data_IF_605252440445
#
_entry.id   IF_605252440445
#
_cell.length_a   1.000
_cell.length_b   1.000
_cell.length_c   1.000
_cell.angle_alpha   90.00
_cell.angle_beta   90.00
_cell.angle_gamma   90.00
#
_symmetry.space_group_name_H-M   'P 1'
#
loop_
_entity.id
_entity.type
_entity.pdbx_description
1 polymer ?
#
# COMPACT_ATOMS: atom_id res chain seq x y z
N UNK A 1 50.26 19.19 6.78
CA UNK A 1 49.04 20.57 6.33
C UNK A 1 48.60 20.08 4.90
N UNK A 2 49.01 19.81 3.70
CA UNK A 2 48.63 19.61 2.51
C UNK A 2 47.71 18.43 2.22
N UNK A 3 47.88 17.22 2.92
CA UNK A 3 47.53 15.78 2.89
C UNK A 3 46.51 16.35 4.14
N UNK A 4 46.58 16.94 4.87
CA UNK A 4 45.00 16.72 5.82
C UNK A 4 44.01 17.68 5.05
N UNK A 5 44.14 18.59 4.72
CA UNK A 5 43.50 19.19 3.62
C UNK A 5 42.58 18.44 2.43
N UNK A 6 43.72 17.99 1.80
CA UNK A 6 43.06 16.54 0.67
C UNK A 6 41.94 15.59 1.89
N UNK A 7 42.42 15.07 2.51
CA UNK A 7 41.34 14.16 3.42
C UNK A 7 40.18 14.57 3.78
N UNK A 8 40.28 15.95 4.31
CA UNK A 8 38.77 16.45 4.90
C UNK A 8 38.53 16.83 3.52
N UNK A 9 38.29 17.71 2.44
CA UNK A 9 37.84 17.85 1.38
C UNK A 9 37.38 16.33 0.53
N UNK A 10 38.49 15.29 0.34
CA UNK A 10 37.38 14.12 0.25
C UNK A 10 36.30 13.35 0.95
N UNK A 11 36.20 13.46 2.37
CA UNK A 11 35.45 13.24 3.26
C UNK A 11 34.37 13.84 3.16
N UNK A 12 34.29 15.17 2.90
CA UNK A 12 33.05 16.13 3.11
C UNK A 12 32.62 15.87 1.42
N UNK A 13 33.20 15.71 0.62
CA UNK A 13 32.68 15.42 -1.08
C UNK A 13 32.04 14.19 -1.19
N UNK A 14 32.46 13.11 -0.35
CA UNK A 14 31.85 11.68 -0.05
C UNK A 14 30.49 11.56 0.54
N UNK A 15 30.58 12.53 2.16
CA UNK A 15 29.60 12.93 2.89
C UNK A 15 28.25 13.92 1.46
N UNK A 16 28.30 14.21 0.63
CA UNK A 16 27.55 14.91 0.11
C UNK A 16 26.87 13.65 -1.07
N UNK A 17 27.21 12.82 -1.07
CA UNK A 17 27.04 12.04 -2.38
C UNK A 17 26.12 10.85 -1.59
N UNK A 18 25.82 10.98 -0.41
CA UNK A 18 24.89 10.11 0.52
C UNK A 18 23.40 10.67 0.00
N UNK A 19 23.03 10.88 -1.16
CA UNK A 19 21.63 10.92 -1.32
C UNK A 19 21.07 9.52 -1.28
N UNK A 20 20.12 9.61 -0.59
CA UNK A 20 19.71 8.60 0.02
C UNK A 20 18.53 8.16 -1.38
N UNK A 21 19.11 6.99 -2.46
CA UNK A 21 18.22 6.49 -3.13
C UNK A 21 16.57 5.73 -2.77
N UNK A 22 16.03 6.42 -2.18
CA UNK A 22 14.76 5.83 -2.35
C UNK A 22 14.09 5.14 -3.43
N UNK A 23 14.45 3.72 -3.39
CA UNK A 23 13.61 3.56 -4.76
C UNK A 23 12.11 3.15 -3.91
N UNK A 24 11.34 3.70 -4.64
CA UNK A 24 9.99 3.24 -4.64
C UNK A 24 9.71 1.66 -5.15
N UNK A 25 8.88 0.99 -3.75
CA UNK A 25 9.02 -0.41 -4.02
C UNK A 25 7.99 -0.27 -5.10
N UNK A 26 7.83 -1.52 -6.00
CA UNK A 26 7.97 -2.04 -6.75
C UNK A 26 6.39 -2.50 -7.06
N UNK A 27 5.47 -2.52 -5.68
CA UNK A 27 4.32 -3.22 -5.60
C UNK A 27 4.25 -2.78 -3.79
N UNK A 28 2.91 -2.17 -3.76
CA UNK A 28 2.35 -1.22 -2.90
C UNK A 28 1.30 -1.72 -2.59
N UNK A 29 0.80 -1.38 -1.01
CA UNK A 29 -0.91 -1.65 -1.10
C UNK A 29 -1.26 -0.51 -0.07
N UNK A 30 -2.59 0.33 -0.63
CA UNK A 30 -2.91 1.24 0.14
C UNK A 30 -4.24 1.33 0.52
N UNK A 31 -4.74 1.40 1.96
CA UNK A 31 -6.60 1.70 2.03
C UNK A 31 -6.63 2.66 2.17
N UNK A 32 -7.35 3.45 1.29
CA UNK A 32 -7.88 4.60 1.09
C UNK A 32 -8.47 5.08 2.43
N UNK A 33 -7.73 6.63 2.29
CA UNK A 33 -8.52 7.20 3.26
C UNK A 33 -7.16 7.16 4.84
N UNK A 34 -6.28 6.44 4.62
CA UNK A 34 -5.00 5.61 5.69
C UNK A 34 -4.25 6.85 5.54
N UNK A 35 -3.34 7.30 6.53
CA UNK A 35 -2.66 8.08 7.02
C UNK A 35 -1.03 7.37 7.23
N UNK A 36 0.25 7.92 7.05
CA UNK A 36 1.07 7.19 7.75
C UNK A 36 1.69 7.99 8.66
N UNK A 37 1.59 7.14 9.77
CA UNK A 37 2.10 6.94 11.52
C UNK A 37 3.74 7.19 11.28
N UNK A 38 4.48 7.93 11.29
CA UNK A 38 6.12 7.96 11.31
C UNK A 38 6.30 7.81 12.47
N UNK A 39 5.60 8.04 13.65
CA UNK A 39 5.66 8.42 15.28
C UNK A 39 5.30 7.24 16.21
N UNK A 40 4.53 5.99 15.67
CA UNK A 40 4.36 4.95 16.64
C UNK A 40 5.17 3.95 16.42
N UNK A 41 5.93 3.18 17.44
CA UNK A 41 6.87 2.47 16.99
C UNK A 41 6.30 0.50 16.94
N UNK A 42 4.94 0.90 17.36
CA UNK A 42 4.40 -0.60 17.34
C UNK A 42 3.82 -0.61 15.76
N UNK A 43 3.13 0.01 14.95
CA UNK A 43 2.22 0.11 13.81
C UNK A 43 3.02 0.20 12.86
N UNK A 44 4.48 -0.16 12.66
CA UNK A 44 5.26 -1.00 11.15
C UNK A 44 4.50 -1.96 9.93
N UNK A 45 3.32 -2.54 10.58
CA UNK A 45 3.10 -3.90 10.35
C UNK A 45 1.98 -3.90 9.65
N UNK A 46 2.21 -3.42 8.03
CA UNK A 46 0.75 -4.56 7.42
C UNK A 46 -0.72 -3.81 7.59
N UNK A 47 -1.44 -3.72 6.81
CA UNK A 47 -3.08 -3.13 6.09
C UNK A 47 -3.83 -3.72 7.22
N UNK A 48 -3.72 -3.32 8.58
CA UNK A 48 -4.98 -4.34 9.54
C UNK A 48 -5.75 -3.15 9.86
N UNK A 49 -6.86 -3.99 9.48
CA UNK A 49 -8.41 -3.28 9.93
C UNK A 49 -9.26 -3.59 10.88
N UNK A 50 -9.95 -3.07 11.29
CA UNK A 50 -11.26 -3.50 11.62
C UNK A 50 -12.82 -2.48 11.43
N UNK A 51 -12.63 -1.87 10.20
CA UNK A 51 -13.61 -1.62 9.79
C UNK A 51 -13.77 -2.81 8.77
N UNK A 52 -15.73 -2.82 8.49
CA UNK A 52 -16.43 -3.87 8.02
C UNK A 52 -16.74 -3.45 6.44
N UNK A 53 -15.99 -2.28 5.87
CA UNK A 53 -15.82 -1.95 4.54
C UNK A 53 -15.08 -0.63 4.16
N UNK A 54 -14.23 -0.92 3.02
CA UNK A 54 -12.85 0.11 2.91
C UNK A 54 -12.41 -0.32 1.16
N UNK A 55 -11.87 0.86 0.62
CA UNK A 55 -11.22 0.51 -0.39
C UNK A 55 -9.46 0.43 -0.10
N UNK A 56 -9.08 -1.03 -1.10
CA UNK A 56 -7.72 -0.52 -0.99
C UNK A 56 -7.70 -0.69 -2.83
N UNK A 57 -6.18 0.43 -2.86
CA UNK A 57 -5.56 0.09 -3.48
C UNK A 57 -4.45 -1.24 -4.20
N UNK A 58 -4.21 -1.22 -5.11
CA UNK A 58 -3.30 -2.35 -5.49
C UNK A 58 -1.87 -1.74 -6.39
N UNK A 59 -0.89 -1.39 -5.95
CA UNK A 59 0.02 -0.81 -6.96
C UNK A 59 1.15 -0.95 -7.45
N UNK A 60 1.48 -1.51 -8.48
CA UNK A 60 2.66 -1.76 -9.05
C UNK A 60 3.12 -0.47 -10.13
N UNK A 61 4.89 0.11 -9.27
CA UNK A 61 5.31 1.04 -9.45
C UNK A 61 6.33 1.10 -9.65
N UNK A 62 6.92 1.36 -11.00
CA UNK A 62 8.11 0.97 -11.60
C UNK A 62 8.73 2.28 -11.84
N UNK A 63 8.96 3.11 -12.16
CA UNK A 63 9.28 4.86 -11.78
C UNK A 63 8.77 5.98 -11.26
N UNK A 64 9.02 6.29 -11.08
CA UNK A 64 8.32 8.36 -10.78
C UNK A 64 8.41 8.85 -12.33
N UNK A 65 7.22 9.71 -12.56
CA UNK A 65 7.25 10.49 -13.92
C UNK A 65 7.80 11.69 -13.81
N UNK A 66 8.76 12.17 -14.34
CA UNK A 66 9.56 13.21 -14.63
C UNK A 66 9.25 14.11 -15.72
N UNK A 67 8.23 15.05 -15.80
CA UNK A 67 8.05 15.56 -17.45
C UNK A 67 9.80 16.59 -17.72
N UNK A 68 9.95 16.65 -16.73
CA UNK A 68 11.67 17.53 -16.83
C UNK A 68 12.76 16.43 -17.64
N UNK A 69 12.68 15.34 -17.34
CA UNK A 69 13.62 14.08 -17.94
C UNK A 69 13.64 13.83 -19.12
N UNK A 70 12.62 14.81 -19.95
CA UNK A 70 12.76 14.40 -21.91
C UNK A 70 13.28 15.37 -22.46
N UNK A 71 14.17 16.98 -21.65
CA UNK A 71 14.21 18.12 -22.01
C UNK A 71 16.32 17.81 -21.76
N UNK A 72 16.57 17.32 -20.72
CA UNK A 72 18.38 17.05 -20.69
C UNK A 72 18.51 15.74 -20.66
N UNK A 73 18.78 14.92 -21.87
CA UNK A 73 19.78 14.04 -22.09
C UNK A 73 20.32 13.27 -21.08
N UNK A 74 19.69 12.93 -20.32
CA UNK A 74 20.11 12.30 -18.82
C UNK A 74 21.47 11.45 -18.38
N UNK A 75 22.31 11.00 -19.66
CA UNK A 75 23.35 10.37 -19.54
C UNK A 75 24.63 10.55 -18.62
N UNK A 76 24.48 11.63 -17.66
CA UNK A 76 25.64 12.43 -17.08
C UNK A 76 25.56 11.64 -15.28
N UNK A 77 24.72 11.30 -15.53
CA UNK A 77 24.90 10.80 -13.80
C UNK A 77 23.82 9.37 -13.78
N UNK A 78 23.74 8.56 -14.62
CA UNK A 78 22.86 7.37 -14.35
C UNK A 78 21.53 7.33 -13.98
N UNK A 79 21.20 8.50 -14.16
CA UNK A 79 19.19 8.73 -13.77
C UNK A 79 18.41 8.74 -15.67
N UNK A 80 18.66 7.28 -15.79
CA UNK A 80 17.45 7.07 -16.67
C UNK A 80 16.34 7.72 -16.39
N UNK A 81 15.71 8.58 -17.36
CA UNK A 81 14.41 9.20 -16.85
C UNK A 81 13.44 9.34 -17.80
N UNK A 82 13.27 8.04 -18.64
CA UNK A 82 12.02 7.95 -19.67
C UNK A 82 11.24 6.70 -19.23
N UNK A 83 10.54 6.31 -20.18
CA UNK A 83 9.47 5.66 -20.37
C UNK A 83 10.34 3.88 -19.32
N UNK A 84 10.20 3.15 -18.34
CA UNK A 84 10.69 1.75 -18.28
C UNK A 84 10.04 1.16 -19.33
N UNK A 85 11.53 0.02 -19.51
CA UNK A 85 11.12 -1.25 -20.33
C UNK A 85 9.53 -1.82 -20.14
N UNK A 86 9.16 -2.28 -21.22
CA UNK A 86 7.45 -2.79 -20.59
C UNK A 86 7.57 -4.14 -19.52
N UNK A 87 6.92 -4.32 -18.62
CA UNK A 87 6.84 -5.33 -18.12
C UNK A 87 5.47 -5.12 -17.21
N UNK A 88 5.36 -6.32 -16.55
CA UNK A 88 3.85 -6.59 -15.98
C UNK A 88 3.92 -7.28 -14.61
N UNK A 89 2.76 -7.50 -13.65
CA UNK A 89 2.84 -8.48 -12.55
C UNK A 89 1.33 -8.60 -12.60
N UNK A 90 1.47 -9.87 -12.46
CA UNK A 90 0.21 -10.98 -12.10
C UNK A 90 0.09 -10.99 -10.69
N UNK A 91 -0.71 -10.18 -10.46
CA UNK A 91 -0.92 -9.54 -8.95
C UNK A 91 -1.95 -10.35 -8.25
N UNK A 92 -1.32 -10.86 -6.85
CA UNK A 92 -2.57 -11.51 -5.57
C UNK A 92 -2.59 -10.79 -4.69
N UNK A 93 -3.64 -10.43 -4.07
CA UNK A 93 -4.14 -9.68 -2.87
C UNK A 93 -3.92 -10.93 -1.80
N UNK A 94 -3.11 -10.80 -0.65
CA UNK A 94 -2.81 -11.63 0.48
C UNK A 94 -3.63 -11.23 1.37
N UNK A 95 -4.87 -11.93 1.76
CA UNK A 95 -5.48 -11.81 2.82
C UNK A 95 -5.33 -12.72 4.20
N UNK A 96 -5.08 -12.37 5.34
CA UNK A 96 -5.59 -12.74 6.71
C UNK A 96 -6.34 -12.27 7.54
N UNK A 97 -6.85 -13.85 8.38
CA UNK A 97 -7.97 -13.84 8.91
C UNK A 97 -7.77 -14.84 10.01
N UNK A 98 -8.16 -13.97 11.67
CA UNK A 98 -7.84 -15.34 12.90
C UNK A 98 -8.64 -16.16 12.83
N UNK A 99 -7.35 -17.22 13.02
CA UNK A 99 -7.27 -18.86 12.86
C UNK A 99 -8.95 -19.60 13.76
N UNK A 100 -9.36 -18.73 14.50
CA UNK A 100 -10.28 -19.31 15.26
C UNK A 100 -12.25 -18.60 14.95
N UNK A 101 -11.92 -17.70 14.37
CA UNK A 101 -13.01 -17.40 13.80
C UNK A 101 -13.72 -17.94 12.71
N UNK A 102 -14.81 -17.44 12.33
CA UNK A 102 -16.07 -17.88 11.01
C UNK A 102 -16.33 -16.38 10.93
N UNK A 103 -15.99 -15.96 9.56
CA UNK A 103 -16.08 -15.16 8.84
C UNK A 103 -16.71 -14.64 7.27
N UNK A 104 -16.73 -13.82 7.01
CA UNK A 104 -16.24 -13.40 5.54
C UNK A 104 -15.72 -12.66 5.32
N UNK A 105 -15.51 -12.36 3.88
CA UNK A 105 -14.98 -11.52 2.90
C UNK A 105 -14.94 -11.54 2.14
N UNK A 106 -15.24 -9.90 1.07
CA UNK A 106 -15.85 -10.19 -0.44
C UNK A 106 -14.99 -8.94 -0.78
N UNK A 107 -13.93 -9.38 -2.23
CA UNK A 107 -13.55 -8.48 -3.18
C UNK A 107 -14.40 -8.15 -4.25
N UNK A 108 -14.77 -6.65 -4.66
CA UNK A 108 -15.66 -6.31 -5.18
C UNK A 108 -17.01 -7.71 -5.79
N UNK A 109 -17.58 -7.44 -4.82
CA UNK A 109 -18.71 -8.08 -4.44
C UNK A 109 -18.68 -9.78 -4.69
N UNK A 110 -17.35 -10.14 -4.72
CA UNK A 110 -17.14 -11.79 -4.89
C UNK A 110 -16.42 -12.40 -3.54
N UNK A 111 -17.44 -13.12 -3.26
CA UNK A 111 -16.40 -14.00 -1.51
C UNK A 111 -15.49 -14.77 -1.88
N UNK A 112 -14.56 -14.52 -1.11
CA UNK A 112 -13.17 -14.52 -0.93
C UNK A 112 -13.43 -16.45 -0.26
N UNK A 113 -13.62 -17.58 -1.26
CA UNK A 113 -13.55 -18.60 -0.65
C UNK A 113 -12.11 -19.53 0.14
N UNK A 114 -12.37 -19.87 1.38
CA UNK A 114 -11.22 -20.98 1.80
C UNK A 114 -10.25 -20.09 2.44
N UNK A 115 -9.74 -20.27 3.63
CA UNK A 115 -8.49 -19.76 4.55
C UNK A 115 -7.84 -21.32 4.57
N UNK A 116 -6.26 -21.30 4.47
CA UNK A 116 -5.74 -21.87 4.81
C UNK A 116 -4.41 -21.54 5.59
N UNK A 117 -3.80 -22.87 5.95
CA UNK A 117 -2.23 -22.19 6.42
C UNK A 117 -1.23 -21.70 5.21
N UNK A 118 -0.31 -20.97 5.48
CA UNK A 118 0.05 -19.76 4.74
C UNK A 118 1.25 -20.28 3.11
N UNK A 119 1.46 -21.41 3.75
CA UNK A 119 2.68 -22.85 2.79
C UNK A 119 1.11 -22.99 1.58
N UNK A 120 0.07 -23.64 2.32
CA UNK A 120 -1.11 -24.20 1.46
C UNK A 120 -1.78 -23.11 0.71
N UNK A 121 -1.83 -22.08 0.87
CA UNK A 121 -2.64 -20.76 0.57
C UNK A 121 -1.50 -20.18 -0.45
N UNK A 122 -0.15 -20.03 -0.73
CA UNK A 122 0.36 -19.94 -1.64
C UNK A 122 0.36 -20.39 -2.97
N UNK A 123 0.27 -19.80 -3.87
CA UNK A 123 -0.23 -20.43 -5.21
C UNK A 123 0.84 -20.72 -5.49
N UNK A 124 1.54 -21.95 -6.58
CA UNK A 124 2.67 -22.62 -6.70
C UNK A 124 3.82 -21.49 -7.77
N UNK A 125 3.48 -21.14 -8.30
CA UNK A 125 4.10 -20.18 -8.74
C UNK A 125 4.58 -19.28 -8.61
N UNK A 126 4.12 -18.27 -7.15
CA UNK A 126 4.59 -17.04 -6.15
C UNK A 126 5.61 -17.45 -5.44
N UNK A 127 6.87 -17.05 -5.27
CA UNK A 127 7.75 -17.25 -4.20
C UNK A 127 7.78 -15.86 -3.06
N UNK A 128 6.73 -15.99 -2.41
CA UNK A 128 6.64 -14.37 -1.57
C UNK A 128 7.55 -14.17 -0.34
N UNK A 129 8.00 -13.54 -0.28
CA UNK A 129 9.32 -13.08 0.65
C UNK A 129 8.85 -13.58 2.25
N UNK A 130 9.56 -14.35 2.88
CA UNK A 130 9.43 -15.30 3.71
C UNK A 130 9.06 -14.14 5.16
N UNK A 131 8.90 -12.46 5.29
CA UNK A 131 8.47 -11.74 6.20
C UNK A 131 6.68 -11.63 5.89
N UNK A 132 6.10 -12.68 4.62
CA UNK A 132 4.74 -11.50 4.74
C UNK A 132 4.14 -12.61 5.98
N UNK A 133 4.02 -14.21 5.86
CA UNK A 133 3.67 -14.63 7.12
C UNK A 133 3.89 -14.30 8.50
N UNK A 134 4.86 -13.39 8.78
CA UNK A 134 5.64 -12.79 10.18
C UNK A 134 5.05 -11.26 10.03
N UNK A 135 4.34 -10.76 9.83
CA UNK A 135 3.42 -9.64 9.91
C UNK A 135 2.42 -9.84 11.44
N UNK A 136 2.38 -8.88 12.12
CA UNK A 136 1.05 -8.87 13.02
C UNK A 136 0.26 -8.45 12.99
N UNK A 137 -1.44 -8.76 12.73
CA UNK A 137 -1.20 -10.23 13.54
C UNK A 137 -1.40 -11.80 12.68
N UNK A 138 -0.77 -11.24 11.46
CA UNK A 138 -1.05 -12.33 10.20
C UNK A 138 -0.29 -13.70 10.70
N UNK A 139 1.05 -13.67 11.50
CA UNK A 139 1.08 -14.60 11.62
C UNK A 139 0.57 -15.88 12.99
N UNK A 140 -0.16 -15.27 13.07
CA UNK A 140 -1.36 -16.47 13.80
C UNK A 140 -2.68 -16.38 12.85
N UNK A 141 -2.87 -15.88 11.58
CA UNK A 141 -3.49 -16.23 11.06
C UNK A 141 -3.66 -17.41 9.71
N UNK A 142 -5.14 -17.48 9.21
CA UNK A 142 -5.32 -18.31 8.30
C UNK A 142 -4.73 -17.56 7.00
N UNK A 143 -4.57 -17.73 5.59
CA UNK A 143 -4.63 -16.90 4.62
C UNK A 143 -5.42 -17.42 3.01
N UNK A 144 -5.31 -16.72 2.35
CA UNK A 144 -6.26 -16.63 0.68
C UNK A 144 -5.00 -15.43 0.14
N UNK A 145 -4.97 -16.17 -0.99
CA UNK A 145 -4.43 -15.61 -2.18
C UNK A 145 -5.17 -14.93 -2.92
N UNK A 146 -5.93 -14.46 -3.16
CA UNK A 146 -6.81 -14.07 -4.59
C UNK A 146 -6.14 -13.45 -5.99
N UNK A 147 -6.49 -13.96 -6.74
CA UNK A 147 -5.77 -13.14 -8.23
C UNK A 147 -6.50 -12.43 -8.50
N UNK A 148 -6.42 -10.92 -8.15
CA UNK A 148 -7.28 -9.82 -8.87
C UNK A 148 -6.46 -9.07 -10.47
N UNK A 149 -5.51 -9.83 -11.25
CA UNK A 149 -5.27 -9.54 -12.61
C UNK A 149 -4.17 -9.13 -12.65
N UNK A 150 -3.77 -8.30 -14.14
CA UNK A 150 -2.55 -7.85 -14.17
C UNK A 150 -2.50 -6.35 -14.13
N UNK A 151 -1.33 -5.75 -13.56
CA UNK A 151 -0.95 -4.50 -13.26
C UNK A 151 0.83 -4.30 -14.40
N UNK A 152 0.63 -3.30 -15.06
CA UNK A 152 1.55 -2.98 -15.87
C UNK A 152 2.40 -1.85 -15.80
N UNK A 153 3.50 -1.47 -16.80
CA UNK A 153 3.46 0.17 -16.98
C UNK A 153 3.30 0.70 -18.22
N UNK A 154 2.39 0.26 -18.82
CA UNK A 154 2.66 0.85 -20.39
C UNK A 154 1.89 1.89 -20.08
N UNK A 155 1.32 2.68 -19.05
CA UNK A 155 0.84 4.15 -18.54
C UNK A 155 1.33 4.98 -17.05
N UNK A 156 1.15 6.08 -17.18
CA UNK A 156 1.62 6.95 -15.74
C UNK A 156 0.27 6.76 -15.03
N UNK A 157 -0.61 5.97 -14.32
CA UNK A 157 -1.31 5.49 -13.69
C UNK A 157 -1.18 5.37 -11.72
N UNK A 158 -0.02 4.52 -11.84
CA UNK A 158 0.00 4.35 -10.83
C UNK A 158 0.56 5.91 -9.73
N UNK A 159 0.31 5.58 -8.40
CA UNK A 159 1.15 6.89 -7.32
C UNK A 159 1.84 6.20 -7.00
N UNK A 160 2.73 6.87 -6.01
CA UNK A 160 3.68 6.64 -5.00
C UNK A 160 2.59 6.94 -3.27
N UNK A 161 3.11 5.55 -3.12
CA UNK A 161 2.24 5.78 -1.25
C UNK A 161 3.13 5.45 -0.69
N UNK A 162 4.64 4.90 -0.78
CA UNK A 162 5.48 4.41 0.40
C UNK A 162 6.13 6.36 0.54
N UNK A 163 6.25 6.09 2.21
CA UNK A 163 7.04 7.17 2.81
C UNK A 163 7.01 8.09 2.57
N UNK A 164 5.64 8.75 3.23
CA UNK A 164 5.57 10.52 3.54
C UNK A 164 5.18 11.24 2.17
N UNK A 165 5.48 10.78 1.04
CA UNK A 165 5.64 11.17 -0.52
C UNK A 165 4.20 10.47 -0.90
N UNK A 166 3.05 10.80 -0.17
CA UNK A 166 1.83 9.69 -1.20
C UNK A 166 1.77 11.02 -2.56
N UNK A 167 1.21 10.44 -3.66
CA UNK A 167 0.60 11.15 -4.60
C UNK A 167 2.14 11.75 -5.39
N UNK A 168 3.12 10.84 -5.66
CA UNK A 168 3.73 11.05 -6.72
C UNK A 168 3.47 10.17 -7.66
N UNK A 169 3.50 10.75 -8.95
CA UNK A 169 2.79 9.96 -10.19
C UNK A 169 4.09 9.06 -10.83
N UNK A 170 3.69 7.99 -11.20
CA UNK A 170 4.85 6.95 -11.51
C UNK A 170 4.47 6.30 -12.99
N UNK A 171 5.10 5.51 -13.58
CA UNK A 171 5.18 4.41 -14.51
C UNK A 171 4.18 3.11 -13.70
N UNK A 172 3.25 3.20 -14.21
CA UNK A 172 2.68 1.94 -13.53
C UNK A 172 1.18 2.02 -13.58
N UNK A 173 0.36 1.05 -13.18
CA UNK A 173 -0.73 1.24 -13.00
C UNK A 173 -1.71 0.71 -11.38
N UNK A 174 -2.77 1.00 -11.33
CA UNK A 174 -3.15 0.53 -9.54
C UNK A 174 -4.87 0.04 -10.09
N UNK A 175 -4.81 -1.19 -9.25
CA UNK A 175 -6.39 -1.95 -8.96
C UNK A 175 -6.77 -1.59 -7.46
N UNK A 176 -8.14 -0.72 -8.15
CA UNK A 176 -9.00 -0.33 -6.62
C UNK A 176 -10.03 -2.02 -6.67
N UNK A 177 -9.80 -2.35 -5.23
CA UNK A 177 -10.72 -3.35 -4.59
C UNK A 177 -11.88 -2.69 -3.57
N UNK A 178 -13.11 -2.75 -3.64
CA UNK A 178 -13.76 -2.34 -2.65
C UNK A 178 -14.07 -4.21 -1.73
N UNK A 179 -13.44 -4.01 -0.72
CA UNK A 179 -13.14 -4.83 0.79
C UNK A 179 -14.74 -4.91 1.70
N UNK A 180 -15.13 -5.90 1.52
CA UNK A 180 -16.29 -5.92 2.93
C UNK A 180 -15.66 -7.15 3.64
N UNK A 181 -15.39 -6.76 4.99
CA UNK A 181 -15.20 -8.20 5.90
C UNK A 181 -16.03 -8.09 6.79
N UNK A 182 -16.82 -9.31 7.21
CA UNK A 182 -17.70 -9.91 8.41
C UNK A 182 -17.57 -10.60 9.36
N UNK A 183 -17.45 -10.59 10.71
CA UNK A 183 -17.22 -12.01 11.76
C UNK A 183 -15.98 -12.21 12.09
N UNK A 184 -14.88 -11.28 11.67
CA UNK A 184 -13.50 -11.77 12.37
C UNK A 184 -13.47 -9.97 12.76
N UNK A 185 -12.71 -10.33 14.07
CA UNK A 185 -11.77 -9.12 14.99
C UNK A 185 -11.07 -8.60 14.24
N UNK A 186 -10.38 -8.83 13.53
CA UNK A 186 -9.40 -8.25 12.34
C UNK A 186 -9.38 -9.04 11.06
N UNK A 187 -8.88 -7.87 10.02
CA UNK A 187 -8.23 -9.05 8.36
C UNK A 187 -7.30 -7.77 7.93
N UNK A 188 -6.31 -8.38 7.61
CA UNK A 188 -4.70 -7.79 7.51
C UNK A 188 -5.08 -8.24 5.97
N UNK A 189 -4.09 -7.48 5.14
CA UNK A 189 -4.27 -6.94 3.65
C UNK A 189 -2.44 -6.01 3.33
N UNK A 190 -2.02 -7.46 2.25
CA UNK A 190 -0.66 -7.82 1.80
C UNK A 190 -1.13 -8.08 -0.10
N UNK A 191 0.29 -7.46 -0.48
CA UNK A 191 -0.08 -8.06 -2.05
C UNK A 191 1.08 -8.54 -2.42
N UNK A 192 1.19 -9.51 -3.36
CA UNK A 192 2.14 -10.18 -4.05
C UNK A 192 2.02 -10.12 -5.24
N UNK A 193 3.06 -10.09 -6.43
CA UNK A 193 2.73 -9.97 -8.16
C UNK A 193 4.06 -10.78 -8.53
N UNK A 194 3.70 -11.31 -9.73
CA UNK A 194 4.71 -11.80 -10.15
C UNK A 194 4.66 -11.28 -11.92
N UNK A 195 6.03 -11.35 -12.28
CA UNK A 195 6.27 -10.62 -13.05
C UNK A 195 6.44 -11.21 -14.41
N UNK A 196 7.06 -10.80 -15.85
CA UNK A 196 6.92 -11.50 -17.06
C UNK A 196 8.09 -12.21 -16.88
N UNK A 197 9.11 -12.35 -16.20
CA UNK A 197 10.27 -13.12 -15.87
C UNK A 197 10.13 -14.39 -14.61
N UNK A 198 9.12 -14.05 -14.22
CA UNK A 198 8.43 -15.10 -12.97
C UNK A 198 9.06 -14.90 -11.41
N UNK A 199 9.88 -13.34 -11.63
CA UNK A 199 10.01 -12.76 -10.64
C UNK A 199 9.09 -12.29 -9.46
N UNK A 200 9.01 -12.95 -8.21
CA UNK A 200 8.19 -12.31 -7.48
C UNK A 200 8.60 -11.05 -6.81
N UNK A 201 7.72 -10.04 -6.37
CA UNK A 201 7.54 -8.96 -5.81
C UNK A 201 6.41 -8.90 -4.73
N UNK A 202 6.91 -8.26 -2.93
CA UNK A 202 6.27 -8.60 -2.07
C UNK A 202 5.69 -7.51 -1.63
N UNK A 203 4.85 -6.91 -0.81
CA UNK A 203 4.65 -5.42 -0.53
C UNK A 203 5.40 -5.41 0.53
N UNK A 204 6.44 -4.07 0.98
CA UNK A 204 7.29 -4.39 1.61
C UNK A 204 6.67 -4.43 3.62
N UNK A 205 7.64 -4.36 4.11
CA UNK A 205 7.01 -5.22 5.37
C UNK A 205 6.84 -3.80 6.47
N UNK A 206 7.29 -2.81 6.00
CA UNK A 206 7.68 -1.38 6.74
C UNK A 206 6.98 -0.21 6.97
N UNK A 207 6.26 0.39 6.00
CA UNK A 207 5.52 1.56 5.80
C UNK A 207 3.92 1.57 5.07
N UNK A 208 3.34 1.03 6.57
CA UNK A 208 1.87 0.62 6.02
C UNK A 208 1.21 1.67 7.35
N UNK A 209 -0.21 2.06 6.90
CA UNK A 209 -0.91 2.97 7.78
C UNK A 209 -1.77 2.09 8.59
N UNK A 210 -2.23 2.48 9.84
CA UNK A 210 -3.31 2.01 10.63
C UNK A 210 -4.07 2.88 9.93
N UNK A 211 -5.11 2.10 9.44
CA UNK A 211 -6.73 2.91 9.29
C UNK A 211 -7.85 2.65 10.05
N UNK A 212 -7.52 4.11 10.60
CA UNK A 212 -8.36 4.49 11.84
C UNK A 212 -9.43 5.30 10.42
N UNK A 213 -10.57 4.66 10.77
CA UNK A 213 -11.96 5.48 9.97
C UNK A 213 -12.12 6.49 10.76
N UNK A 214 -11.57 7.36 10.72
CA UNK A 214 -12.00 8.34 10.95
C UNK A 214 -13.37 8.90 10.31
N UNK A 215 -14.44 9.16 10.78
CA UNK A 215 -15.81 9.34 10.35
C UNK A 215 -16.06 10.66 9.29
N UNK A 216 -15.63 10.60 7.87
CA UNK A 216 -14.79 12.03 7.02
C UNK A 216 -15.91 12.61 8.07
N UNK A 217 -15.06 14.24 7.83
CA UNK A 217 -15.92 15.29 8.49
C UNK A 217 -17.07 15.97 8.16
N UNK A 218 -17.28 15.61 7.32
CA UNK A 218 -18.82 15.75 6.57
C UNK A 218 -19.65 14.52 6.88
N UNK A 219 -19.20 13.43 7.65
CA UNK A 219 -20.53 12.68 8.00
C UNK A 219 -21.07 12.68 9.74
N UNK A 220 -19.74 13.95 10.53
CA UNK A 220 -20.24 14.36 11.40
C UNK A 220 -20.75 15.65 11.35
N UNK A 221 -20.42 16.75 10.42
CA UNK A 221 -21.04 17.53 9.93
C UNK A 221 -22.41 17.51 9.30
N UNK A 222 -22.46 16.42 8.84
CA UNK A 222 -24.08 16.07 8.49
C UNK A 222 -24.70 15.81 9.63
N UNK A 223 -24.38 14.99 10.72
CA UNK A 223 -25.14 14.42 11.48
C UNK A 223 -25.10 15.99 12.57
N UNK A 224 -24.44 16.36 13.00
CA UNK A 224 -24.28 17.74 13.96
C UNK A 224 -25.50 19.00 12.89
N UNK A 225 -25.60 18.56 11.62
CA UNK A 225 -26.17 19.77 11.07
C UNK A 225 -28.05 19.55 11.32
N UNK A 226 -27.84 18.05 11.16
CA UNK A 226 -28.97 17.24 10.79
C UNK A 226 -30.17 17.27 12.39
N UNK A 227 -29.17 16.71 13.64
CA UNK A 227 -29.54 16.84 15.21
C UNK A 227 -30.37 18.70 15.17
N UNK A 228 -29.03 19.84 14.72
CA UNK A 228 -29.25 20.92 14.95
C UNK A 228 -30.54 21.27 14.47
N UNK A 229 -31.02 20.96 12.90
CA UNK A 229 -32.07 20.91 12.47
C UNK A 229 -33.25 20.69 12.65
N UNK A 230 -33.50 19.52 13.86
CA UNK A 230 -34.59 18.99 14.06
C UNK A 230 -35.04 19.60 15.72
N UNK A 231 -33.89 20.30 16.39
CA UNK A 231 -34.58 21.42 17.73
C UNK A 231 -35.10 22.19 17.35
N UNK A 232 -35.67 23.24 16.23
CA UNK A 232 -36.88 23.90 16.30
C UNK A 232 -38.19 23.01 15.88
N UNK A 233 -38.03 21.84 15.41
CA UNK A 233 -39.32 20.82 14.99
C UNK A 233 -40.01 20.31 16.53
N UNK A 234 -38.65 19.65 17.15
CA UNK A 234 -39.13 19.10 18.97
C UNK A 234 -39.90 20.10 19.90
N UNK A 235 -39.12 21.60 19.27
CA UNK A 235 -39.61 22.87 20.23
C UNK A 235 -41.47 23.07 19.50
N UNK A 236 -41.48 23.07 18.50
CA UNK A 236 -42.72 23.15 17.96
C UNK A 236 -43.82 21.80 18.61
N UNK A 237 -43.52 20.80 19.06
CA UNK A 237 -44.32 20.37 19.35
C UNK A 237 -44.92 19.78 20.74
N UNK A 238 -44.59 21.10 21.46
CA UNK A 238 -44.76 21.40 23.23
C UNK A 238 -45.33 22.54 23.47
N UNK A 239 -45.84 22.81 22.19
CA UNK A 239 -47.18 24.08 22.66
C UNK A 239 -48.34 23.31 21.80
#
# INVERSE_FOLDING_TARGET
MKRLVIIAVTSILMLSIAATAFAAPRLQTYIVGSKYHWRYGLDRSSWVTNNQNFDLKVVGYWRRYSPSASRWNSNFLGCHQGQPRYDYLNTYVVISVPKKQSGQVWINGVEVQTFSDYLDAVPGDVSPAGYLRWHRPSRFGKFNFTNIGVIDNDQINAMHYNHGRIMSPGWGDEILLNIVVRGYDWAHFDAVGVNSRGRTFTNPPGYDSSYFATPEPGTLSLLGLGLLGLVPIIRRKKK
#
